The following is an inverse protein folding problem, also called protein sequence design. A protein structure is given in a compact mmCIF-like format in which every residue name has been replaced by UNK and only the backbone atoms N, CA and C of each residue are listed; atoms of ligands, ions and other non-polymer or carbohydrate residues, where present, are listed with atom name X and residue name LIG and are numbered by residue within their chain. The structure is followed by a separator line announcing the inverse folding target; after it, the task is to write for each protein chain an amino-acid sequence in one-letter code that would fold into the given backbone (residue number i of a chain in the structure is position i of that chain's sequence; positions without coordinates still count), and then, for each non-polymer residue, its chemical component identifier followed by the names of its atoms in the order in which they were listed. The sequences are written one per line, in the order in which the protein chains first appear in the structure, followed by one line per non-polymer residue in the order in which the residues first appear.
data_IF_861712673389
#
_entry.id   IF_861712673389
#
_cell.length_a   1.000
_cell.length_b   1.000
_cell.length_c   1.000
_cell.angle_alpha   90.00
_cell.angle_beta   90.00
_cell.angle_gamma   90.00
#
_symmetry.space_group_name_H-M   'P 1'
#
loop_
_entity.id
_entity.type
_entity.pdbx_description
1 polymer ?
#
# COMPACT_ATOMS: atom_id res chain seq x y z
N UNK A 1 -0.31 4.31 14.72
CA UNK A 1 0.93 3.89 14.55
C UNK A 1 0.74 3.13 13.20
N UNK A 2 1.85 3.63 12.52
CA UNK A 2 1.85 3.16 11.01
C UNK A 2 2.77 2.02 10.77
N UNK A 3 1.95 0.94 10.31
CA UNK A 3 3.16 -0.52 9.92
C UNK A 3 3.84 -0.12 8.93
N UNK A 4 4.18 0.67 7.87
CA UNK A 4 4.70 1.12 6.79
C UNK A 4 6.30 1.04 7.24
N UNK A 5 6.39 1.46 8.59
CA UNK A 5 7.85 1.87 8.59
C UNK A 5 8.59 0.60 9.90
N UNK A 6 7.52 0.28 9.97
CA UNK A 6 8.25 -1.24 11.03
C UNK A 6 7.54 -2.35 10.87
N UNK A 7 8.21 -3.50 11.45
CA UNK A 7 8.08 -5.01 11.50
C UNK A 7 6.43 -4.86 12.10
N UNK A 8 5.86 -5.84 10.54
CA UNK A 8 4.20 -5.82 11.00
C UNK A 8 3.97 -6.86 12.51
N UNK A 9 4.99 -7.32 12.77
CA UNK A 9 4.81 -8.95 13.76
C UNK A 9 4.92 -7.52 15.18
N UNK A 10 6.47 -7.01 15.38
CA UNK A 10 6.63 -6.01 16.32
C UNK A 10 5.55 -5.36 16.88
N UNK A 11 5.42 -4.49 15.47
CA UNK A 11 3.93 -3.77 15.88
C UNK A 11 2.67 -3.83 16.63
N UNK A 12 2.49 -4.99 15.85
CA UNK A 12 0.49 -5.97 16.08
C UNK A 12 1.25 -6.16 17.60
N UNK A 13 2.07 -7.08 18.07
CA UNK A 13 2.50 -7.32 19.61
C UNK A 13 2.45 -6.28 20.21
N UNK A 14 3.33 -5.30 19.81
CA UNK A 14 3.12 -3.89 20.95
C UNK A 14 1.93 -3.77 20.90
N UNK A 15 1.39 -3.17 20.26
CA UNK A 15 -0.41 -2.88 20.74
C UNK A 15 -1.31 -3.40 21.30
N UNK A 16 -1.42 -4.68 20.49
CA UNK A 16 -2.02 -5.76 21.06
C UNK A 16 -2.02 -6.12 22.58
N UNK A 17 -0.52 -6.67 23.09
CA UNK A 17 -0.15 -6.36 24.33
C UNK A 17 -0.06 -5.26 25.31
N UNK A 18 0.58 -4.24 24.99
CA UNK A 18 0.42 -2.93 25.84
C UNK A 18 -0.16 -2.19 25.69
N UNK A 19 -0.87 -1.29 24.63
CA UNK A 19 -1.75 -0.78 24.45
C UNK A 19 -3.40 -0.74 24.42
N UNK A 20 -3.59 -2.46 23.36
CA UNK A 20 -4.46 -2.45 23.78
C UNK A 20 -5.29 -2.77 25.13
N UNK A 21 -6.45 -1.93 25.84
CA UNK A 21 -7.38 -2.67 26.65
C UNK A 21 -8.14 -3.45 26.64
N UNK A 22 -8.72 -3.69 27.77
CA UNK A 22 -9.86 -4.76 27.93
C UNK A 22 -11.03 -4.60 26.63
N UNK A 23 -11.52 -5.51 25.89
CA UNK A 23 -12.50 -5.35 24.92
C UNK A 23 -12.29 -4.60 23.77
N UNK A 24 -10.72 -4.07 23.40
CA UNK A 24 -10.51 -2.95 22.48
C UNK A 24 -10.31 -3.65 21.04
N UNK A 25 -10.34 -2.95 19.95
CA UNK A 25 -10.38 -3.28 19.16
C UNK A 25 -8.97 -2.91 17.91
N UNK A 26 -8.09 -3.94 17.42
CA UNK A 26 -6.86 -3.20 16.80
C UNK A 26 -7.85 -3.25 15.19
N UNK A 27 -7.54 -2.48 14.61
CA UNK A 27 -7.69 -2.13 12.88
C UNK A 27 -6.04 -2.04 12.28
N UNK A 28 -5.91 -2.76 11.47
CA UNK A 28 -5.23 -2.46 10.43
C UNK A 28 -5.55 -2.65 8.81
N UNK A 29 -4.48 -2.07 8.29
CA UNK A 29 -4.83 -1.50 6.75
C UNK A 29 -3.84 -1.66 5.96
N UNK A 30 -3.45 -2.58 4.93
CA UNK A 30 -2.42 -2.82 4.01
C UNK A 30 -3.27 -2.85 2.98
N UNK A 31 -1.87 -3.09 1.68
CA UNK A 31 -1.76 -3.20 0.09
C UNK A 31 -2.57 -4.95 0.52
N UNK A 32 -3.45 -5.04 -0.10
CA UNK A 32 -4.01 -6.40 -1.19
C UNK A 32 -3.30 -7.10 -1.66
N UNK A 33 -3.10 -8.74 -1.80
CA UNK A 33 -1.99 -9.02 -2.78
C UNK A 33 -1.75 -8.51 -3.91
N UNK A 34 -3.13 -8.16 -4.76
CA UNK A 34 -3.01 -8.00 -6.29
C UNK A 34 -2.81 -6.36 -5.98
N UNK A 35 -3.08 -5.64 -5.40
CA UNK A 35 -2.75 -4.10 -5.60
C UNK A 35 -1.74 -3.56 -6.35
N UNK A 36 -1.58 -2.57 -7.30
CA UNK A 36 -0.83 -2.35 -8.03
C UNK A 36 0.34 -1.76 -7.76
N UNK A 37 0.34 -1.04 -6.26
CA UNK A 37 1.68 -0.84 -5.43
C UNK A 37 3.20 -1.73 -4.96
N UNK A 38 2.29 -3.06 -4.43
CA UNK A 38 2.91 -4.32 -4.92
C UNK A 38 3.17 -4.73 -6.22
N UNK A 39 2.41 -4.81 -6.89
CA UNK A 39 3.36 -4.72 -8.10
C UNK A 39 4.50 -4.34 -8.71
N UNK A 40 4.20 -2.86 -8.53
CA UNK A 40 5.59 -1.64 -8.61
C UNK A 40 6.25 -2.20 -7.79
N UNK A 41 6.83 -2.22 -6.61
CA UNK A 41 7.64 -2.97 -5.57
C UNK A 41 8.26 -4.01 -6.30
N UNK A 42 7.45 -4.95 -6.58
CA UNK A 42 8.40 -6.28 -7.03
C UNK A 42 9.11 -6.04 -8.36
N UNK A 43 8.74 -5.35 -9.29
CA UNK A 43 9.22 -5.24 -10.63
C UNK A 43 10.28 -3.77 -10.55
N UNK A 44 10.05 -3.48 -9.18
CA UNK A 44 11.54 -2.20 -9.39
C UNK A 44 11.88 -1.89 -8.09
N UNK A 45 12.67 -2.87 -7.44
CA UNK A 45 12.85 -3.06 -6.10
C UNK A 45 14.02 -2.00 -5.57
N UNK A 46 14.53 -1.43 -6.44
CA UNK A 46 15.49 -0.25 -5.74
C UNK A 46 14.52 1.05 -4.94
N UNK A 47 13.61 0.75 -4.36
CA UNK A 47 12.70 1.59 -3.74
C UNK A 47 13.22 2.06 -2.19
N UNK A 48 12.44 3.59 -1.86
CA UNK A 48 13.06 3.60 -0.66
C UNK A 48 12.81 2.89 0.89
N UNK A 49 11.30 2.25 0.79
CA UNK A 49 11.32 1.43 1.74
C UNK A 49 10.62 -0.01 1.08
N UNK A 50 11.71 -0.63 1.51
CA UNK A 50 12.41 -2.09 1.41
C UNK A 50 10.97 -3.33 1.11
N UNK A 51 9.86 -3.25 1.85
CA UNK A 51 8.86 -3.72 1.64
C UNK A 51 7.43 -3.10 2.03
N UNK A 52 6.33 -3.75 1.12
CA UNK A 52 5.05 -2.96 1.53
C UNK A 52 4.18 -3.90 2.77
N UNK A 53 3.41 -3.58 4.03
CA UNK A 53 3.36 -4.66 4.27
C UNK A 53 1.88 -5.09 3.39
N UNK A 54 1.93 -6.10 4.20
CA UNK A 54 0.21 -7.36 3.01
C UNK A 54 -0.44 -7.55 4.10
N UNK A 55 -1.66 -7.38 3.90
CA UNK A 55 -2.83 -8.24 4.46
C UNK A 55 -2.51 -9.25 4.97
N UNK A 56 -1.73 -10.07 4.70
CA UNK A 56 -1.47 -11.52 4.83
C UNK A 56 -0.68 -12.02 6.30
N UNK A 57 0.02 -10.70 6.34
CA UNK A 57 1.57 -10.30 7.17
C UNK A 57 0.33 -10.52 9.23
N UNK A 58 -0.34 -9.73 8.74
CA UNK A 58 -1.33 -9.59 10.17
C UNK A 58 -2.02 -10.69 10.13
N UNK A 59 -2.08 -11.39 9.26
CA UNK A 59 -3.13 -12.35 9.59
C UNK A 59 -2.54 -13.73 9.63
N UNK A 60 -1.31 -13.27 9.43
CA UNK A 60 -0.25 -14.35 9.92
C UNK A 60 0.15 -14.80 11.64
N UNK A 61 0.46 -13.48 11.97
CA UNK A 61 0.40 -13.17 13.25
C UNK A 61 -0.46 -13.08 14.39
N UNK A 62 -1.80 -12.47 13.94
CA UNK A 62 -2.73 -13.09 14.29
C UNK A 62 -3.31 -14.02 14.53
N UNK A 63 -3.29 -15.27 13.49
CA UNK A 63 -3.80 -16.60 13.47
C UNK A 63 -2.16 -17.71 14.29
N UNK A 64 -1.12 -17.03 14.28
CA UNK A 64 -0.45 -18.22 15.24
C UNK A 64 -0.15 -17.79 16.71
N UNK A 65 -0.62 -16.53 16.86
CA UNK A 65 -0.80 -16.34 18.27
C UNK A 65 -2.64 -16.50 18.86
N UNK A 66 -3.12 -17.06 17.79
CA UNK A 66 -4.52 -17.87 18.48
C UNK A 66 -5.51 -16.07 18.76
N UNK A 67 -5.01 -15.37 18.25
CA UNK A 67 -6.03 -13.87 18.12
C UNK A 67 -7.14 -14.64 17.41
N UNK A 68 -7.95 -13.81 18.18
CA UNK A 68 -9.69 -13.60 17.35
C UNK A 68 -9.54 -12.22 16.11
N UNK A 69 -10.18 -12.66 14.67
CA UNK A 69 -9.22 -11.46 13.69
C UNK A 69 -10.59 -11.73 12.75
N UNK A 70 -11.04 -10.75 11.91
CA UNK A 70 -11.63 -10.49 10.83
C UNK A 70 -11.14 -10.13 10.03
N UNK A 71 -10.96 -10.95 8.83
CA UNK A 71 -10.81 -10.23 6.93
C UNK A 71 -11.67 -9.66 6.43
N UNK A 72 -11.30 -8.16 6.76
CA UNK A 72 -12.07 -7.05 5.52
C UNK A 72 -11.77 -7.45 4.19
N UNK A 73 -12.28 -8.00 3.21
CA UNK A 73 -12.02 -7.26 1.55
C UNK A 73 -12.34 -5.92 1.69
N UNK A 74 -11.13 -5.13 1.38
CA UNK A 74 -11.38 -3.48 1.40
C UNK A 74 -11.91 -3.07 -0.31
N UNK A 75 -12.56 -1.90 -0.21
CA UNK A 75 -12.73 -1.27 -1.02
C UNK A 75 -11.72 -0.76 -2.04
N UNK A 76 -12.13 -0.79 -3.71
CA UNK A 76 -10.57 -0.18 -4.41
C UNK A 76 -11.20 1.35 -4.20
N UNK A 77 -10.25 2.09 -4.33
CA UNK A 77 -9.89 2.99 -4.12
C UNK A 77 -9.15 4.00 -5.11
N UNK A 78 -9.64 5.20 -6.17
CA UNK A 78 -9.74 5.74 -7.50
C UNK A 78 -8.36 6.61 -7.33
N UNK A 79 -7.26 6.60 -7.86
CA UNK A 79 -6.46 7.28 -7.74
C UNK A 79 -6.07 8.16 -9.48
N UNK A 80 -6.53 9.52 -9.50
CA UNK A 80 -6.47 10.02 -10.67
C UNK A 80 -4.66 10.06 -10.87
N UNK A 81 -4.28 9.63 -12.56
CA UNK A 81 -2.29 9.63 -12.51
C UNK A 81 -2.71 10.44 -13.87
N UNK A 82 -3.54 10.89 -14.14
CA UNK A 82 -3.25 11.47 -15.55
C UNK A 82 -1.94 12.30 -15.85
N UNK A 83 -2.04 13.07 -14.44
CA UNK A 83 -1.23 14.18 -15.11
C UNK A 83 0.78 13.99 -15.00
N UNK A 84 0.63 12.44 -14.70
CA UNK A 84 1.70 11.95 -14.32
C UNK A 84 2.61 11.47 -15.62
N UNK A 85 1.80 11.58 -16.69
CA UNK A 85 2.46 11.22 -17.94
C UNK A 85 2.62 12.44 -18.96
N UNK A 86 2.42 13.45 -18.37
CA UNK A 86 2.68 15.22 -18.50
C UNK A 86 3.95 15.40 -17.81
N UNK A 87 5.14 15.35 -18.26
CA UNK A 87 6.73 16.14 -17.87
C UNK A 87 6.75 17.22 -17.46
N UNK A 88 5.94 18.05 -17.97
CA UNK A 88 5.63 19.60 -17.25
C UNK A 88 4.44 19.78 -16.67
N UNK A 89 4.10 18.65 -15.91
CA UNK A 89 3.11 18.71 -14.71
C UNK A 89 4.42 18.46 -13.59
N UNK A 90 3.77 19.73 -12.70
CA UNK A 90 4.57 19.59 -11.16
C UNK A 90 3.77 18.63 -10.44
N UNK A 91 2.26 18.42 -10.77
CA UNK A 91 1.89 17.51 -9.62
C UNK A 91 1.69 16.24 -10.17
N UNK A 92 1.82 16.14 -10.90
CA UNK A 92 2.31 14.93 -11.96
C UNK A 92 3.89 14.04 -11.64
N UNK A 93 4.49 15.02 -11.59
CA UNK A 93 5.76 14.69 -11.09
C UNK A 93 5.89 14.11 -9.59
N UNK A 94 5.18 15.19 -8.91
CA UNK A 94 5.40 15.01 -7.35
C UNK A 94 4.20 13.43 -7.19
N UNK A 95 3.60 13.16 -7.97
CA UNK A 95 2.48 11.89 -7.94
C UNK A 95 3.63 10.76 -7.98
N UNK A 96 4.35 10.81 -9.51
CA UNK A 96 5.28 9.72 -9.84
C UNK A 96 6.27 9.40 -8.66
N UNK A 97 6.52 10.91 -8.44
CA UNK A 97 7.50 10.35 -6.91
C UNK A 97 6.94 9.78 -6.33
N UNK A 98 5.53 10.06 -5.77
CA UNK A 98 5.34 9.14 -4.69
C UNK A 98 4.72 7.82 -5.05
N UNK A 99 4.28 7.15 -6.08
CA UNK A 99 4.21 5.65 -6.56
C UNK A 99 5.35 5.00 -6.78
N UNK A 100 6.52 5.64 -7.33
CA UNK A 100 7.47 5.13 -7.23
C UNK A 100 8.54 4.80 -5.74
N UNK A 101 7.67 5.53 -4.75
CA UNK A 101 8.62 6.00 -3.80
C UNK A 101 10.00 6.67 -3.81
N UNK A 102 10.40 7.12 -4.48
CA UNK A 102 11.64 7.79 -5.02
C UNK A 102 10.85 9.29 -5.00
N UNK A 103 12.57 10.11 -4.97
CA UNK A 103 12.47 11.61 -5.07
C UNK A 103 12.85 11.74 -6.63
N UNK A 104 12.09 12.80 -7.16
CA UNK A 104 12.69 13.34 -8.61
C UNK A 104 12.87 12.43 -9.75
N UNK A 105 12.27 11.56 -9.33
CA UNK A 105 12.77 10.72 -10.25
C UNK A 105 12.81 10.88 -11.51
N UNK A 106 12.19 11.61 -12.33
CA UNK A 106 12.56 12.09 -13.81
C UNK A 106 14.01 12.99 -14.02
N UNK A 107 14.82 13.48 -13.13
CA UNK A 107 15.63 14.12 -12.39
C UNK A 107 16.71 13.11 -12.67
N UNK A 108 16.70 12.32 -11.47
CA UNK A 108 17.58 11.08 -11.01
C UNK A 108 17.47 10.03 -11.82
N UNK A 109 16.62 9.24 -12.79
CA UNK A 109 16.90 8.06 -13.21
C UNK A 109 17.39 8.92 -14.55
N UNK A 110 17.76 7.29 -15.35
CA UNK A 110 18.09 7.01 -16.79
C UNK A 110 16.76 7.42 -17.56
N UNK A 111 16.71 8.00 -18.71
CA UNK A 111 15.26 8.32 -19.31
C UNK A 111 14.17 6.43 -19.75
N UNK A 112 15.09 5.83 -20.04
CA UNK A 112 14.66 4.44 -20.30
C UNK A 112 14.13 3.91 -19.06
N UNK A 113 14.47 3.92 -17.55
CA UNK A 113 13.80 4.05 -16.44
C UNK A 113 12.18 4.39 -16.17
N UNK A 114 12.74 6.16 -16.86
CA UNK A 114 11.76 6.52 -16.24
C UNK A 114 9.93 6.50 -17.27
N UNK A 115 10.88 5.73 -18.65
CA UNK A 115 9.56 5.36 -19.35
C UNK A 115 9.26 4.03 -19.08
N UNK A 116 9.88 2.86 -18.31
CA UNK A 116 9.28 1.90 -18.04
C UNK A 116 8.40 2.01 -16.94
N UNK A 117 8.77 3.09 -15.97
CA UNK A 117 7.82 3.35 -14.80
C UNK A 117 6.62 3.51 -15.22
N UNK A 118 6.35 4.27 -16.02
CA UNK A 118 5.14 5.14 -17.12
C UNK A 118 4.22 3.90 -17.65
N UNK A 119 5.16 3.29 -18.55
CA UNK A 119 4.90 2.68 -19.30
C UNK A 119 4.15 1.63 -17.64
N UNK A 120 4.55 1.42 -17.13
CA UNK A 120 4.13 0.19 -15.70
C UNK A 120 2.55 0.46 -15.21
N UNK A 121 2.54 1.69 -15.12
CA UNK A 121 1.52 2.61 -14.28
C UNK A 121 0.39 3.03 -15.59
N UNK A 122 0.35 3.20 -16.67
CA UNK A 122 -0.15 2.70 -17.70
C UNK A 122 -0.89 1.69 -18.08
N UNK A 123 -0.14 0.54 -17.73
CA UNK A 123 -0.92 -1.01 -17.76
C UNK A 123 -1.61 -1.22 -16.41
N UNK A 124 -1.38 -0.64 -15.30
CA UNK A 124 -2.34 -0.87 -14.45
C UNK A 124 -3.45 0.08 -14.45
N UNK A 125 -3.70 0.81 -15.67
CA UNK A 125 -4.92 1.84 -15.63
C UNK A 125 -5.68 1.57 -15.98
N UNK A 126 -6.82 2.87 -15.87
CA UNK A 126 -7.82 2.66 -16.72
C UNK A 126 -8.12 4.15 -17.27
N UNK A 127 -8.90 4.35 -18.16
CA UNK A 127 -9.40 5.69 -18.69
C UNK A 127 -11.14 5.56 -18.54
N UNK A 128 -11.04 6.69 -17.69
CA UNK A 128 -12.89 6.51 -17.67
C UNK A 128 -13.53 7.34 -18.12
N UNK A 129 -14.45 7.51 -18.05
CA UNK A 129 -15.60 8.33 -18.80
C UNK A 129 -15.35 9.35 -19.07
N UNK A 130 -14.01 9.98 -18.36
CA UNK A 130 -13.80 11.57 -18.60
C UNK A 130 -12.85 12.12 -19.43
N UNK A 131 -12.09 10.75 -19.54
CA UNK A 131 -10.76 10.60 -20.83
C UNK A 131 -9.65 10.68 -19.30
N UNK A 132 -9.71 10.44 -18.03
CA UNK A 132 -8.70 10.73 -16.91
C UNK A 132 -8.23 8.83 -16.80
N UNK A 133 -6.87 9.17 -16.78
CA UNK A 133 -6.11 8.03 -16.44
C UNK A 133 -6.10 7.60 -15.09
N UNK A 134 -7.39 6.31 -14.25
CA UNK A 134 -7.62 6.11 -13.12
C UNK A 134 -6.70 4.79 -13.12
N UNK A 135 -5.55 4.58 -11.95
CA UNK A 135 -5.43 3.43 -11.38
C UNK A 135 -6.13 3.18 -10.22
N UNK A 136 -6.90 2.08 -9.84
CA UNK A 136 -7.34 1.26 -8.78
C UNK A 136 -6.86 0.82 -7.61
N UNK A 137 -6.00 1.31 -6.41
CA UNK A 137 -5.87 0.91 -5.04
C UNK A 137 -6.37 -0.28 -4.59
N UNK A 138 -5.90 -1.27 -4.18
CA UNK A 138 -6.54 -1.98 -3.69
C UNK A 138 -6.31 -2.38 -1.68
N UNK A 139 -6.79 -1.94 -1.06
CA UNK A 139 -6.17 -2.47 0.63
C UNK A 139 -7.11 -3.24 1.02
N UNK A 140 -7.08 -3.97 1.91
CA UNK A 140 -7.50 -5.03 2.75
C UNK A 140 -7.38 -4.74 4.34
N UNK A 141 -8.03 -4.89 5.13
CA UNK A 141 -8.47 -4.50 6.40
C UNK A 141 -8.26 -5.90 7.44
N UNK A 142 -7.81 -5.91 8.47
CA UNK A 142 -7.75 -7.06 9.52
C UNK A 142 -7.79 -6.38 10.76
N UNK A 143 -9.18 -6.43 11.27
CA UNK A 143 -9.71 -6.62 12.69
C UNK A 143 -9.46 -7.28 13.54
N UNK A 144 -8.24 -6.91 14.38
CA UNK A 144 -8.49 -7.79 15.59
C UNK A 144 -8.93 -7.63 16.67
N UNK A 145 -9.01 -8.64 17.53
CA UNK A 145 -10.06 -8.57 18.52
C UNK A 145 -9.33 -8.88 20.22
N UNK A 146 -9.51 -8.08 21.22
CA UNK A 146 -8.61 -8.49 22.49
C UNK A 146 -9.67 -8.45 23.58
N UNK A 147 -10.09 -9.55 24.16
CA UNK A 147 -11.00 -9.82 25.85
C UNK A 147 -12.20 -10.28 25.05
N UNK A 148 -12.99 -10.50 23.87
CA UNK A 148 -14.41 -11.07 23.95
C UNK A 148 -14.34 -12.33 23.78
N UNK A 149 -15.28 -12.54 24.73
CA UNK A 149 -15.79 -13.86 24.74
C UNK A 149 -16.78 -14.52 24.13
N UNK A 150 -17.06 -15.41 23.43
CA UNK A 150 -18.71 -15.71 23.19
C UNK A 150 -18.52 -17.80 23.18
#
# INVERSE_FOLDING_TARGET
MTIYYVEVEDALLHCYENELGRKGILLTISHGEDDPMLKFAEKFPDQRVASFPRNRDAVAVASERGWKFFVCPGDSNNLDITNIFDSFSREGNYLLDFLSNRVNVRQNEEKESVEKILKFWEEQSFINEHGRTIVELRDNAVIILKGFDH
#
